data_IF_944470288814
#
_entry.id   IF_944470288814
#
_cell.length_a   1.000
_cell.length_b   1.000
_cell.length_c   1.000
_cell.angle_alpha   90.00
_cell.angle_beta   90.00
_cell.angle_gamma   90.00
#
_symmetry.space_group_name_H-M   'P 1'
#
loop_
_entity.id
_entity.type
_entity.pdbx_description
1 polymer ?
#
# COMPACT_ATOMS: atom_id res chain seq x y z
N UNK A 1 -27.03 -6.84 -30.55
CA UNK A 1 -25.86 -6.60 -30.61
C UNK A 1 -25.32 -5.48 -29.79
N UNK A 2 -25.43 -5.03 -29.31
CA UNK A 2 -24.77 -4.04 -27.92
C UNK A 2 -24.07 -4.26 -26.85
N UNK A 3 -24.31 -5.37 -26.37
CA UNK A 3 -23.18 -6.11 -25.17
C UNK A 3 -21.71 -5.92 -25.73
N UNK A 4 -21.47 -5.91 -27.05
CA UNK A 4 -20.05 -5.82 -27.34
C UNK A 4 -19.18 -4.43 -27.77
N UNK A 5 -19.96 -3.32 -27.59
CA UNK A 5 -19.89 -2.08 -27.38
C UNK A 5 -19.33 -1.66 -26.10
N UNK A 6 -20.56 -1.73 -24.97
CA UNK A 6 -20.03 -1.54 -23.56
C UNK A 6 -18.52 -1.99 -23.12
N UNK A 7 -18.31 -3.52 -23.66
CA UNK A 7 -17.39 -4.56 -22.82
C UNK A 7 -15.97 -3.41 -23.71
N UNK A 8 -16.13 -3.09 -25.05
CA UNK A 8 -15.21 -2.53 -25.36
C UNK A 8 -14.77 -1.29 -24.80
N UNK A 9 -15.63 -0.26 -24.46
CA UNK A 9 -15.59 1.04 -23.80
C UNK A 9 -14.48 0.95 -23.06
N UNK A 10 -14.84 -0.11 -21.53
CA UNK A 10 -14.79 -0.21 -20.61
C UNK A 10 -13.77 -0.50 -20.41
N UNK A 11 -13.08 -1.97 -21.23
CA UNK A 11 -11.39 -1.94 -21.42
C UNK A 11 -10.58 -0.90 -21.67
N UNK A 12 -11.40 0.00 -22.81
CA UNK A 12 -10.66 1.13 -23.25
C UNK A 12 -10.30 2.36 -22.17
N UNK A 13 -11.48 2.45 -21.86
CA UNK A 13 -11.34 3.47 -20.57
C UNK A 13 -10.51 2.85 -19.28
N UNK A 14 -10.27 1.69 -18.69
CA UNK A 14 -9.58 1.12 -17.77
C UNK A 14 -7.99 0.82 -18.60
N UNK A 15 -7.53 1.05 -19.87
CA UNK A 15 -6.27 0.57 -20.47
C UNK A 15 -5.66 2.52 -20.48
N UNK A 16 -7.08 3.53 -21.09
CA UNK A 16 -6.53 4.71 -20.78
C UNK A 16 -5.91 5.21 -18.87
N UNK A 17 -6.95 4.68 -18.18
CA UNK A 17 -7.13 4.98 -16.77
C UNK A 17 -5.53 4.01 -15.90
N UNK A 18 -5.31 2.93 -16.84
CA UNK A 18 -3.95 1.74 -16.33
C UNK A 18 -2.67 2.86 -17.18
N UNK A 19 -2.80 3.46 -18.13
CA UNK A 19 -1.40 4.44 -19.20
C UNK A 19 -1.62 5.47 -17.95
N UNK A 20 -2.42 6.40 -17.60
CA UNK A 20 -2.06 7.10 -16.54
C UNK A 20 -1.21 7.34 -15.75
N UNK A 21 -1.93 6.06 -14.84
CA UNK A 21 -1.20 5.51 -13.38
C UNK A 21 0.55 4.78 -13.69
N UNK A 22 0.44 4.31 -15.00
CA UNK A 22 1.61 4.33 -15.11
C UNK A 22 2.68 5.36 -15.54
N UNK A 23 2.08 6.22 -16.12
CA UNK A 23 3.13 7.75 -16.00
C UNK A 23 3.48 8.35 -14.82
N UNK A 24 3.28 7.67 -13.28
CA UNK A 24 3.13 8.32 -12.70
C UNK A 24 4.47 7.30 -11.78
N UNK A 25 4.83 6.14 -12.52
CA UNK A 25 5.81 5.28 -12.06
C UNK A 25 6.82 5.20 -13.05
N UNK A 26 7.93 5.68 -12.16
CA UNK A 26 9.29 5.17 -12.85
C UNK A 26 10.25 4.17 -13.62
N UNK A 27 10.26 3.50 -14.60
CA UNK A 27 11.04 2.83 -15.46
C UNK A 27 11.73 1.49 -14.44
N UNK A 28 12.45 2.27 -13.59
CA UNK A 28 13.17 0.98 -12.92
C UNK A 28 12.69 0.70 -11.77
N UNK A 29 11.88 1.43 -11.00
CA UNK A 29 10.69 0.98 -9.64
C UNK A 29 9.97 0.19 -9.95
N UNK A 30 9.00 0.45 -11.87
CA UNK A 30 8.04 -0.35 -12.18
C UNK A 30 8.82 -2.17 -12.35
N UNK A 31 9.84 -1.84 -13.14
CA UNK A 31 11.14 -3.37 -13.36
C UNK A 31 11.64 -3.87 -12.25
N UNK A 32 11.73 -2.74 -10.88
CA UNK A 32 11.98 -4.06 -9.53
C UNK A 32 10.84 -4.78 -9.09
N UNK A 33 9.81 -4.19 -9.34
CA UNK A 33 8.40 -4.62 -9.10
C UNK A 33 8.17 -6.05 -9.70
N UNK A 34 8.32 -5.95 -11.39
CA UNK A 34 8.21 -7.01 -12.05
C UNK A 34 9.52 -8.33 -11.49
N UNK A 35 10.62 -7.65 -11.49
CA UNK A 35 11.81 -8.38 -11.32
C UNK A 35 11.49 -9.58 -9.88
N UNK A 36 10.44 -8.88 -9.07
CA UNK A 36 9.79 -9.34 -7.96
C UNK A 36 8.61 -10.14 -8.32
N UNK A 37 8.40 -10.69 -9.40
CA UNK A 37 7.14 -11.49 -9.63
C UNK A 37 5.69 -10.97 -9.44
N UNK A 38 5.42 -10.00 -9.31
CA UNK A 38 4.22 -8.75 -8.88
C UNK A 38 4.02 -8.43 -10.28
N UNK A 39 2.20 -9.13 -10.24
CA UNK A 39 1.11 -8.57 -11.22
C UNK A 39 1.96 -7.51 -11.62
N UNK A 40 1.06 -6.95 -12.88
CA UNK A 40 1.31 -5.77 -13.98
C UNK A 40 0.36 -4.94 -12.96
N UNK A 41 -1.02 -5.03 -13.20
CA UNK A 41 -2.22 -4.72 -12.48
C UNK A 41 -1.69 -4.42 -11.07
N UNK A 42 -1.42 -5.02 -10.21
CA UNK A 42 -1.19 -4.45 -8.76
C UNK A 42 0.08 -3.46 -8.80
N UNK A 43 0.67 -3.46 -9.71
CA UNK A 43 1.97 -2.55 -9.65
C UNK A 43 1.55 -1.48 -10.27
N UNK A 44 0.41 -1.31 -10.94
CA UNK A 44 -0.10 -0.06 -11.11
C UNK A 44 -0.93 0.66 -10.49
N UNK A 45 -1.92 -0.27 -9.67
CA UNK A 45 -2.48 0.43 -8.78
C UNK A 45 -1.92 0.77 -7.69
N UNK A 46 -0.80 0.00 -7.60
CA UNK A 46 -0.58 0.18 -5.88
C UNK A 46 1.07 1.36 -5.80
N UNK A 47 1.59 1.09 -6.78
CA UNK A 47 2.72 1.65 -6.87
C UNK A 47 3.05 3.32 -6.75
N UNK A 48 3.50 4.15 -6.60
CA UNK A 48 3.79 5.59 -6.92
C UNK A 48 4.96 6.00 -7.16
N UNK A 49 5.86 6.80 -7.68
CA UNK A 49 7.25 6.70 -7.62
C UNK A 49 7.18 8.16 -7.28
N UNK A 50 8.32 8.93 -6.17
CA UNK A 50 8.31 9.83 -5.80
C UNK A 50 9.34 10.64 -5.61
N UNK A 51 9.52 11.89 -5.38
CA UNK A 51 10.70 12.25 -5.76
C UNK A 51 10.53 13.81 -5.03
N UNK A 52 12.08 14.73 -4.82
CA UNK A 52 11.95 15.87 -4.78
C UNK A 52 11.27 15.98 -2.94
N UNK A 53 10.56 17.21 -2.74
CA UNK A 53 9.52 17.05 -1.45
C UNK A 53 8.27 16.22 -1.14
N UNK A 54 7.94 15.52 -2.28
CA UNK A 54 6.88 14.87 -2.43
C UNK A 54 6.77 13.45 -1.34
N UNK A 55 7.94 12.75 -1.35
CA UNK A 55 7.89 11.94 0.19
C UNK A 55 7.73 12.20 1.48
N UNK A 56 8.25 13.66 1.80
CA UNK A 56 7.75 14.22 2.89
C UNK A 56 6.14 13.90 2.84
N UNK A 57 5.15 14.93 1.90
CA UNK A 57 3.74 14.36 2.19
C UNK A 57 3.25 13.37 2.91
N UNK A 58 4.11 12.07 2.24
CA UNK A 58 3.59 10.68 2.50
C UNK A 58 4.22 10.10 3.47
N UNK A 59 5.41 10.71 4.06
CA UNK A 59 6.15 9.67 5.32
C UNK A 59 6.01 10.60 6.59
N UNK A 60 5.97 12.26 6.51
CA UNK A 60 6.06 12.87 7.64
C UNK A 60 5.24 14.16 7.86
N UNK A 61 3.96 13.18 8.28
CA UNK A 61 2.36 13.98 8.44
C UNK A 61 2.23 13.54 10.15
N UNK A 62 1.17 14.52 10.73
CA UNK A 62 0.70 14.18 11.91
C UNK A 62 -0.74 13.75 11.46
N UNK A 63 -0.98 13.21 12.46
CA UNK A 63 -2.37 11.99 12.34
C UNK A 63 -3.01 12.22 13.92
N UNK A 64 -3.88 13.73 13.94
CA UNK A 64 -4.55 14.05 15.32
C UNK A 64 -6.03 13.44 15.08
N UNK A 65 -5.71 12.38 14.65
CA UNK A 65 -7.16 12.24 14.30
C UNK A 65 -7.21 10.13 14.92
N UNK A 66 -6.16 9.46 15.14
CA UNK A 66 -6.17 8.44 15.75
C UNK A 66 -5.71 8.64 17.35
N UNK A 67 -7.15 8.78 18.24
CA UNK A 67 -7.05 8.76 19.66
C UNK A 67 -6.30 7.86 20.24
N UNK A 68 -5.07 8.23 20.89
CA UNK A 68 -4.71 6.74 21.34
C UNK A 68 -3.07 6.66 21.80
N UNK A 69 -2.17 7.10 20.70
CA UNK A 69 -0.91 6.78 20.65
C UNK A 69 0.46 7.25 20.03
N UNK A 70 -0.21 8.26 18.79
CA UNK A 70 0.39 8.86 17.92
C UNK A 70 1.56 9.84 18.07
N UNK A 71 2.70 9.88 18.82
CA UNK A 71 3.25 11.00 18.96
C UNK A 71 4.01 11.46 17.96
N UNK A 72 3.44 12.92 17.81
CA UNK A 72 3.50 14.20 17.41
C UNK A 72 4.91 13.72 16.86
N UNK A 73 5.49 14.27 15.59
CA UNK A 73 6.59 14.48 14.43
C UNK A 73 7.18 15.37 15.25
N UNK A 74 8.55 15.63 15.40
CA UNK A 74 9.16 17.22 16.40
C UNK A 74 9.20 18.64 14.87
N UNK A 75 8.61 19.50 15.69
CA UNK A 75 8.42 21.19 15.09
C UNK A 75 8.78 21.91 15.89
N UNK A 76 9.04 23.08 14.95
CA UNK A 76 9.61 24.57 15.57
C UNK A 76 7.94 24.73 16.21
N UNK A 77 8.31 26.44 16.58
CA UNK A 77 6.82 26.92 16.72
C UNK A 77 5.99 27.54 16.04
N UNK A 78 7.06 27.76 15.14
CA UNK A 78 6.31 28.02 13.19
C UNK A 78 5.40 26.91 12.51
N UNK A 79 6.04 25.78 13.20
CA UNK A 79 4.86 24.61 12.40
C UNK A 79 6.33 23.86 11.61
N UNK A 80 6.99 24.66 11.44
CA UNK A 80 7.74 23.94 10.33
C UNK A 80 8.46 22.42 10.81
N UNK A 81 9.01 21.03 10.22
CA UNK A 81 10.09 20.36 11.33
C UNK A 81 11.08 20.41 11.28
N UNK A 82 11.63 20.15 12.80
CA UNK A 82 12.65 20.72 12.96
C UNK A 82 13.85 20.26 12.19
N UNK A 83 15.44 20.94 12.03
CA UNK A 83 16.17 20.42 10.88
C UNK A 83 16.72 19.92 11.19
N UNK A 84 16.69 18.96 12.52
CA UNK A 84 17.47 18.30 12.96
C UNK A 84 16.99 16.56 12.29
N UNK A 85 15.28 16.74 12.03
CA UNK A 85 14.47 15.62 11.26
C UNK A 85 14.10 15.66 10.18
N UNK A 86 14.45 16.89 9.42
CA UNK A 86 14.75 17.42 7.76
C UNK A 86 15.62 16.44 7.54
N UNK A 87 17.23 17.18 8.40
CA UNK A 87 18.62 16.53 7.62
C UNK A 87 18.53 14.89 7.82
N UNK A 88 17.91 14.24 8.73
CA UNK A 88 17.93 12.83 9.01
C UNK A 88 17.06 12.51 7.95
N UNK A 89 16.04 12.63 7.22
CA UNK A 89 15.12 12.53 5.78
C UNK A 89 15.60 12.74 4.88
N UNK A 90 16.32 13.39 4.77
CA UNK A 90 17.40 14.57 3.52
C UNK A 90 17.27 13.48 2.49
N UNK A 91 17.73 12.20 2.92
CA UNK A 91 17.98 11.06 1.66
C UNK A 91 16.49 10.89 1.00
N UNK A 92 15.33 10.87 1.54
CA UNK A 92 14.34 10.54 0.55
C UNK A 92 13.68 11.77 -1.02
N UNK A 93 15.11 12.88 -1.05
CA UNK A 93 14.50 13.66 -1.79
C UNK A 93 15.09 12.79 -2.93
N UNK A 94 16.20 12.13 -2.94
CA UNK A 94 16.96 11.52 -4.30
C UNK A 94 15.94 10.66 -5.30
N UNK A 95 14.60 10.39 -4.23
CA UNK A 95 13.49 9.85 -5.19
C UNK A 95 13.42 8.13 -4.67
N UNK A 96 12.33 7.85 -5.05
CA UNK A 96 12.26 6.41 -4.75
C UNK A 96 10.80 6.38 -4.72
N UNK A 97 10.29 4.85 -4.42
CA UNK A 97 8.75 4.13 -4.83
C UNK A 97 7.82 3.94 -3.39
N UNK A 98 6.69 4.47 -3.47
CA UNK A 98 5.95 4.68 -1.93
C UNK A 98 4.93 3.23 -2.75
N UNK A 99 4.40 2.16 -1.54
CA UNK A 99 3.18 1.66 -1.75
C UNK A 99 2.11 2.06 -0.43
N UNK A 100 1.26 2.40 -0.37
CA UNK A 100 0.27 2.24 0.74
C UNK A 100 -0.35 1.10 1.03
N UNK A 101 -1.11 1.34 2.16
CA UNK A 101 -1.85 -0.12 2.65
C UNK A 101 -3.50 0.59 2.41
N UNK A 102 -4.60 -0.30 2.65
CA UNK A 102 -6.10 -0.12 2.41
C UNK A 102 -6.53 -0.04 4.32
N UNK A 103 -7.20 0.20 4.49
CA UNK A 103 -7.76 0.26 6.03
C UNK A 103 -8.76 -1.32 6.15
N UNK A 104 -8.44 -2.48 6.96
CA UNK A 104 -9.31 -3.29 6.75
C UNK A 104 -11.05 -3.50 7.13
N UNK A 105 -11.10 -2.48 7.75
CA UNK A 105 -12.62 -2.55 8.34
C UNK A 105 -13.58 -1.69 7.19
N UNK A 106 -12.90 -0.47 6.21
CA UNK A 106 -13.82 0.20 5.86
C UNK A 106 -13.41 -0.07 4.22
N UNK A 107 -11.97 -0.67 3.70
CA UNK A 107 -11.75 -0.75 2.66
C UNK A 107 -11.12 0.17 2.07
N UNK A 108 -11.32 1.45 2.78
CA UNK A 108 -10.52 3.14 2.33
C UNK A 108 -8.98 2.94 2.25
N UNK A 109 -8.21 3.59 1.55
CA UNK A 109 -6.94 4.48 1.92
C UNK A 109 -6.12 4.76 3.43
N UNK A 110 -5.22 3.83 3.44
CA UNK A 110 -4.52 4.71 5.00
C UNK A 110 -3.70 5.19 4.13
N UNK A 111 -3.36 6.56 5.28
CA UNK A 111 -2.13 7.24 4.68
C UNK A 111 -0.76 6.86 5.28
N UNK A 112 -0.84 5.28 6.17
CA UNK A 112 0.25 4.63 5.77
C UNK A 112 0.75 3.47 4.98
N UNK A 113 2.18 3.79 4.83
CA UNK A 113 2.65 2.79 3.79
C UNK A 113 3.86 2.82 4.22
N UNK A 114 4.73 1.81 3.16
CA UNK A 114 6.05 1.39 2.83
C UNK A 114 6.71 2.53 1.71
N UNK A 115 7.60 3.48 1.86
CA UNK A 115 8.82 3.84 0.89
C UNK A 115 9.98 3.48 1.03
N UNK A 116 10.20 2.85 0.02
CA UNK A 116 11.81 2.12 -0.53
C UNK A 116 12.59 3.44 -1.52
N UNK A 117 13.47 4.11 -0.90
CA UNK A 117 14.25 5.54 -1.11
C UNK A 117 15.26 4.46 -2.24
N UNK A 118 15.61 5.37 -3.14
CA UNK A 118 16.38 5.03 -4.34
C UNK A 118 18.18 5.34 -3.63
N UNK A 119 18.09 6.10 -2.50
CA UNK A 119 19.54 5.72 -1.82
C UNK A 119 19.14 5.68 -0.34
N UNK A 120 19.09 4.45 0.51
CA UNK A 120 18.62 4.22 1.33
C UNK A 120 19.51 4.87 2.20
N UNK A 121 19.10 5.00 3.66
CA UNK A 121 20.20 5.52 4.29
C UNK A 121 20.62 4.52 5.41
N UNK A 122 22.22 4.97 5.64
CA UNK A 122 22.87 4.11 6.06
C UNK A 122 23.06 4.44 8.00
N UNK A 123 23.21 3.88 9.19
CA UNK A 123 23.19 4.07 9.78
C UNK A 123 24.41 3.17 11.08
N UNK A 124 24.85 3.96 11.45
CA UNK A 124 26.11 3.08 12.33
C UNK A 124 25.57 3.00 13.90
N UNK A 125 25.56 2.09 13.92
CA UNK A 125 24.97 1.37 15.95
C UNK A 125 25.78 0.78 16.85
N UNK A 126 25.69 1.25 17.67
CA UNK A 126 26.93 0.47 18.64
C UNK A 126 25.92 -0.95 18.70
N UNK A 127 26.81 -1.96 18.60
CA UNK A 127 26.06 -3.42 19.26
C UNK A 127 26.29 -3.22 20.72
N UNK A 128 24.34 -3.54 20.91
CA UNK A 128 23.42 -3.36 22.77
C UNK A 128 23.26 -5.12 22.84
N UNK A 129 23.59 -5.82 21.80
CA UNK A 129 23.94 -7.69 22.48
C UNK A 129 24.56 -7.82 23.22
N UNK A 130 24.24 -8.98 23.74
CA UNK A 130 25.44 -10.07 24.35
C UNK A 130 26.54 -10.26 23.73
N UNK A 131 27.31 -9.51 22.83
CA UNK A 131 28.18 -9.86 22.21
C UNK A 131 30.08 -8.50 22.11
N UNK A 132 30.53 -8.61 21.09
CA UNK A 132 31.65 -7.58 20.68
C UNK A 132 30.79 -6.41 20.61
N UNK A 133 31.65 -5.63 21.17
CA UNK A 133 31.14 -4.07 21.11
C UNK A 133 31.34 -3.03 19.79
N UNK A 134 32.24 -3.63 18.73
CA UNK A 134 32.38 -3.35 17.40
C UNK A 134 31.22 -2.89 16.96
N UNK A 135 30.96 -1.34 16.27
CA UNK A 135 30.55 -0.95 15.64
C UNK A 135 29.53 -1.40 14.70
N UNK A 136 28.04 -1.58 14.43
CA UNK A 136 27.63 -2.35 13.25
C UNK A 136 26.75 -1.57 12.40
N UNK A 137 26.77 -1.54 11.29
CA UNK A 137 26.55 -0.43 9.73
C UNK A 137 25.53 -1.40 9.37
N UNK A 138 23.82 -0.64 9.57
CA UNK A 138 22.73 -0.76 8.99
C UNK A 138 22.11 -0.31 7.92
N UNK A 139 21.75 -0.88 6.50
CA UNK A 139 21.32 0.24 5.54
C UNK A 139 19.73 0.17 5.63
N UNK A 140 19.03 0.97 6.02
CA UNK A 140 17.85 1.35 6.37
C UNK A 140 16.72 1.00 5.17
N UNK A 141 16.38 -0.10 4.44
CA UNK A 141 15.68 -0.10 2.83
C UNK A 141 14.40 0.60 3.02
N UNK A 142 13.84 0.56 4.16
CA UNK A 142 12.62 0.69 3.78
C UNK A 142 12.19 2.00 4.99
N UNK A 143 11.38 2.99 4.41
CA UNK A 143 11.24 4.18 5.38
C UNK A 143 9.27 4.42 6.00
N UNK A 144 9.02 4.30 6.78
CA UNK A 144 7.37 4.34 7.07
C UNK A 144 7.24 5.50 8.04
N UNK A 145 6.05 6.13 8.12
CA UNK A 145 6.09 7.45 8.36
C UNK A 145 6.01 7.22 10.04
N UNK A 146 6.95 8.06 10.91
CA UNK A 146 7.69 7.83 11.67
C UNK A 146 6.59 8.09 12.67
N UNK A 147 6.29 7.52 14.21
CA UNK A 147 5.70 7.75 15.23
C UNK A 147 4.27 7.34 14.81
N UNK A 148 4.66 7.05 13.79
CA UNK A 148 2.45 5.92 13.63
C UNK A 148 2.89 5.12 14.43
N UNK A 149 1.77 3.91 14.52
CA UNK A 149 1.57 2.78 14.75
C UNK A 149 1.62 1.82 13.35
N UNK A 150 2.74 0.99 13.44
CA UNK A 150 2.28 -0.17 12.49
C UNK A 150 1.12 0.15 12.27
N UNK A 151 0.93 -0.25 10.58
CA UNK A 151 -0.77 -1.03 9.83
C UNK A 151 0.00 -2.28 9.39
N UNK A 152 -1.39 -2.89 9.40
CA UNK A 152 -1.34 -4.20 8.17
C UNK A 152 -1.07 -3.67 6.83
N UNK A 153 -0.28 -4.73 6.06
CA UNK A 153 0.32 -4.21 4.70
C UNK A 153 -0.62 -4.94 3.79
N UNK A 154 -1.62 -4.34 2.96
CA UNK A 154 -2.67 -4.48 2.51
C UNK A 154 -3.15 -4.16 0.99
N UNK A 155 -2.63 -4.65 0.24
CA UNK A 155 -2.41 -3.99 -1.41
C UNK A 155 -3.87 -3.82 -1.57
N UNK A 156 -4.36 -2.93 -3.08
CA UNK A 156 -5.64 -2.91 -3.52
C UNK A 156 -5.17 -3.97 -4.45
N UNK A 157 -6.18 -5.11 -4.92
CA UNK A 157 -6.11 -5.85 -5.82
C UNK A 157 -7.51 -5.62 -6.66
N UNK A 158 -7.14 -6.05 -7.71
CA UNK A 158 -7.92 -5.82 -9.43
C UNK A 158 -8.94 -6.97 -8.95
N UNK A 159 -10.42 -6.77 -8.90
CA UNK A 159 -11.35 -7.83 -8.94
C UNK A 159 -11.19 -8.78 -10.18
N UNK A 160 -10.34 -8.61 -11.70
CA UNK A 160 -10.21 -9.76 -12.02
C UNK A 160 -8.81 -10.44 -11.72
N UNK A 161 -7.89 -9.81 -10.86
CA UNK A 161 -6.25 -10.90 -10.37
C UNK A 161 -7.68 -11.62 -9.44
N UNK A 162 -8.30 -10.95 -8.44
CA UNK A 162 -9.55 -11.79 -7.33
C UNK A 162 -9.90 -13.14 -7.71
N UNK A 163 -10.85 -12.86 -8.82
CA UNK A 163 -11.23 -13.66 -9.32
C UNK A 163 -10.44 -15.05 -9.75
N UNK A 164 -9.07 -14.59 -10.72
CA UNK A 164 -7.96 -15.81 -10.36
C UNK A 164 -7.71 -16.67 -9.39
N UNK A 165 -7.30 -15.87 -8.39
CA UNK A 165 -7.17 -16.48 -7.19
C UNK A 165 -8.45 -17.41 -6.65
N UNK A 166 -9.81 -16.51 -6.55
CA UNK A 166 -10.59 -17.61 -5.39
C UNK A 166 -11.02 -18.50 -6.98
N UNK A 167 -10.82 -18.82 -8.04
CA UNK A 167 -10.60 -20.25 -9.06
C UNK A 167 -9.56 -21.31 -8.50
N UNK A 168 -8.20 -20.51 -8.60
CA UNK A 168 -7.38 -21.48 -8.09
C UNK A 168 -7.54 -22.17 -6.91
N UNK A 169 -7.96 -21.37 -5.78
CA UNK A 169 -7.92 -21.70 -4.31
C UNK A 169 -9.09 -22.65 -3.82
N UNK A 170 -10.43 -22.47 -4.43
CA UNK A 170 -11.75 -22.80 -3.78
C UNK A 170 -12.66 -21.78 -3.07
N UNK A 171 -11.42 -20.47 -3.13
CA UNK A 171 -11.83 -19.31 -2.00
C UNK A 171 -12.59 -18.10 -2.69
N UNK A 172 -13.95 -18.23 -2.63
CA UNK A 172 -14.55 -17.47 -3.81
C UNK A 172 -14.88 -15.89 -2.41
N UNK A 173 -14.72 -15.34 -3.00
CA UNK A 173 -14.98 -13.93 -2.64
C UNK A 173 -16.56 -13.86 -1.58
N UNK A 174 -16.32 -13.52 -0.11
CA UNK A 174 -17.70 -13.25 0.07
C UNK A 174 -18.54 -12.08 -0.01
N UNK A 175 -17.72 -11.13 -0.81
CA UNK A 175 -18.03 -10.23 -1.46
C UNK A 175 -18.91 -10.45 -2.73
N UNK A 176 -20.50 -9.97 -2.30
CA UNK A 176 -21.68 -10.43 -3.32
C UNK A 176 -21.31 -9.74 -4.41
N UNK A 177 -20.76 -10.69 -5.62
CA UNK A 177 -20.96 -10.97 -7.05
C UNK A 177 -22.50 -11.10 -7.02
N UNK A 178 -23.41 -10.29 -8.07
CA UNK A 178 -24.53 -10.20 -8.37
C UNK A 178 -24.62 -11.84 -9.00
N UNK A 179 -25.53 -12.72 -7.56
CA UNK A 179 -25.89 -13.90 -8.38
C UNK A 179 -26.67 -14.11 -9.70
N UNK A 180 -26.33 -14.17 -10.38
CA UNK A 180 -27.51 -14.74 -11.29
C UNK A 180 -29.27 -15.40 -10.86
N UNK A 181 -30.15 -14.66 -10.97
CA UNK A 181 -30.98 -14.51 -10.26
C UNK A 181 -31.96 -15.32 -10.28
N UNK A 182 -31.56 -16.71 -10.85
CA UNK A 182 -31.87 -17.97 -11.02
C UNK A 182 -30.71 -19.08 -10.57
N UNK A 183 -29.92 -18.92 -10.04
CA UNK A 183 -29.20 -20.54 -8.96
C UNK A 183 -28.61 -20.62 -7.93
N UNK A 184 -29.29 -20.74 -6.80
CA UNK A 184 -29.12 -21.41 -5.42
C UNK A 184 -28.42 -22.22 -5.66
N UNK A 185 -26.90 -21.77 -5.09
CA UNK A 185 -26.27 -23.03 -4.87
C UNK A 185 -26.86 -23.95 -3.55
N UNK A 186 -26.50 -24.96 -3.50
CA UNK A 186 -27.11 -25.80 -2.14
C UNK A 186 -25.53 -25.89 -1.38
N UNK A 187 -26.20 -25.29 -0.19
CA UNK A 187 -25.81 -25.66 1.52
C UNK A 187 -24.67 -24.41 1.81
N UNK A 188 -24.75 -23.09 1.81
CA UNK A 188 -24.09 -22.19 2.34
C UNK A 188 -24.86 -21.39 2.90
N UNK A 189 -25.52 -21.84 4.43
CA UNK A 189 -26.21 -20.84 5.19
C UNK A 189 -24.91 -20.07 6.24
N UNK A 190 -24.45 -18.39 5.94
CA UNK A 190 -23.61 -18.21 6.73
C UNK A 190 -24.37 -16.79 6.85
N UNK A 191 -24.99 -16.36 7.88
CA UNK A 191 -25.97 -15.38 7.95
C UNK A 191 -24.77 -14.30 8.60
N UNK A 192 -24.72 -12.73 7.69
CA UNK A 192 -24.10 -11.49 8.33
C UNK A 192 -24.64 -10.60 8.56
N UNK A 193 -25.07 -9.67 9.84
CA UNK A 193 -25.82 -8.98 9.93
C UNK A 193 -25.58 -7.58 8.62
N UNK A 194 -26.59 -7.15 8.02
CA UNK A 194 -26.48 -5.86 7.52
C UNK A 194 -25.64 -4.48 8.10
N UNK A 195 -24.80 -3.70 6.89
CA UNK A 195 -23.99 -2.70 6.83
C UNK A 195 -22.70 -2.66 6.37
N UNK A 196 -22.38 -2.75 4.78
CA UNK A 196 -21.54 -2.22 4.21
C UNK A 196 -20.05 -1.78 5.02
N UNK A 197 -18.55 -1.94 4.40
CA UNK A 197 -18.18 -2.01 3.31
C UNK A 197 -17.65 -2.87 2.27
N UNK A 198 -17.38 -2.47 0.64
CA UNK A 198 -17.38 -3.47 -0.22
C UNK A 198 -16.20 -3.32 -0.95
N UNK A 199 -15.36 -4.02 -0.01
CA UNK A 199 -13.77 -4.10 -0.65
C UNK A 199 -13.61 -5.33 -0.34
N UNK A 200 -12.77 -6.42 -0.61
CA UNK A 200 -12.80 -7.76 -0.16
C UNK A 200 -10.59 -7.25 0.90
N UNK A 201 -10.63 -7.82 1.70
CA UNK A 201 -9.43 -7.33 1.99
C UNK A 201 -8.70 -9.25 2.91
N UNK A 202 -7.97 -9.10 2.58
CA UNK A 202 -7.08 -10.39 2.80
C UNK A 202 -6.15 -9.89 4.31
N UNK A 203 -7.29 -10.67 5.28
CA UNK A 203 -6.56 -10.80 6.42
C UNK A 203 -5.89 -12.11 6.54
N UNK A 204 -4.70 -12.23 7.06
CA UNK A 204 -4.25 -13.82 7.43
C UNK A 204 -4.33 -13.72 9.11
N UNK A 205 -5.30 -14.60 9.41
CA UNK A 205 -5.43 -15.25 10.62
C UNK A 205 -3.82 -16.10 10.81
N UNK A 206 -3.48 -15.57 11.59
CA UNK A 206 -2.04 -16.48 12.69
C UNK A 206 -3.19 -16.99 13.41
N UNK A 207 -3.58 -18.35 13.37
CA UNK A 207 -3.62 -19.39 14.34
C UNK A 207 -3.41 -19.54 15.89
#
# INVERSE_FOLDING_TARGET
MSNNIFHKNLEEANNLELASLKATISSCHYQEWLNSGIDPQLIALNLISLKGHTPFEYLLYDDPGREGNSKTIPRRNDGRLTDGFLKRYRHLEDGGWYCGTIDPLTGTESLWGCFKPNRPRVITEENRGFGDSTPCTKTIKYEHPPKKNTEAFLLKVPDTLWQKIAEGTGIYPSCRLPLPENEALPGAELRFRQGEPSLPILGVDYR
#
